data_IF_708634457500
#
_entry.id   IF_708634457500
#
_cell.length_a   1.000
_cell.length_b   1.000
_cell.length_c   1.000
_cell.angle_alpha   90.00
_cell.angle_beta   90.00
_cell.angle_gamma   90.00
#
_symmetry.space_group_name_H-M   'P 1'
#
loop_
_entity.id
_entity.type
_entity.pdbx_description
1 polymer ?
#
# COMPACT_ATOMS: atom_id res chain seq x y z
N UNK A 1 -5.15 6.80 -40.16
CA UNK A 1 -5.08 6.42 -39.05
C UNK A 1 -4.00 5.31 -38.67
N UNK A 2 -3.13 5.27 -38.54
CA UNK A 2 -2.54 4.35 -37.84
C UNK A 2 -2.74 3.82 -36.23
N UNK A 3 -3.14 2.74 -36.29
CA UNK A 3 -3.86 1.96 -35.03
C UNK A 3 -2.52 1.94 -34.07
N UNK A 4 -2.60 2.45 -32.98
CA UNK A 4 -1.37 2.34 -32.25
C UNK A 4 -1.74 0.75 -31.20
N UNK A 5 -1.14 -0.29 -31.69
CA UNK A 5 -0.90 -1.73 -31.15
C UNK A 5 -0.36 -1.24 -29.49
N UNK A 6 -0.85 -0.92 -28.96
CA UNK A 6 -0.83 -0.93 -27.46
C UNK A 6 -0.40 -2.46 -27.05
N UNK A 7 0.88 -3.05 -27.05
CA UNK A 7 1.48 -4.32 -26.55
C UNK A 7 1.62 -3.95 -25.37
N UNK A 8 0.81 -5.34 -24.57
CA UNK A 8 0.86 -5.63 -22.70
C UNK A 8 2.20 -5.05 -22.47
N UNK A 9 2.67 -4.61 -21.54
CA UNK A 9 3.89 -4.09 -21.12
C UNK A 9 4.83 -5.87 -20.69
N UNK A 10 3.92 -6.64 -20.35
CA UNK A 10 4.88 -8.01 -20.84
C UNK A 10 5.49 -8.36 -21.74
N UNK A 11 4.55 -8.39 -23.02
CA UNK A 11 5.66 -8.38 -24.53
C UNK A 11 6.35 -7.57 -24.99
N UNK A 12 6.13 -5.89 -24.25
CA UNK A 12 7.39 -5.36 -24.34
C UNK A 12 8.57 -5.45 -23.50
N UNK A 13 8.27 -6.00 -22.29
CA UNK A 13 9.39 -6.38 -21.64
C UNK A 13 9.96 -7.65 -22.13
N UNK A 14 9.37 -8.66 -22.99
CA UNK A 14 10.01 -9.72 -23.46
C UNK A 14 10.48 -9.43 -25.05
N UNK A 15 9.87 -7.96 -25.37
CA UNK A 15 11.03 -7.97 -26.77
C UNK A 15 12.09 -6.91 -26.23
N UNK A 16 12.12 -6.67 -25.53
CA UNK A 16 13.43 -5.14 -24.65
C UNK A 16 14.42 -6.53 -24.20
N UNK A 17 13.76 -7.71 -23.51
CA UNK A 17 14.91 -8.74 -23.14
C UNK A 17 15.35 -9.59 -24.15
N UNK A 18 14.75 -9.92 -25.58
CA UNK A 18 15.50 -10.36 -26.82
C UNK A 18 16.69 -9.49 -26.97
N UNK A 19 16.28 -7.68 -27.55
CA UNK A 19 17.14 -6.74 -27.58
C UNK A 19 18.14 -6.89 -27.24
N UNK A 20 18.13 -6.78 -25.80
CA UNK A 20 18.97 -6.29 -24.52
C UNK A 20 20.20 -7.86 -24.88
N UNK A 21 19.43 -9.21 -24.65
CA UNK A 21 20.89 -9.81 -25.38
C UNK A 21 21.42 -9.86 -26.49
N UNK A 22 20.42 -9.67 -27.64
CA UNK A 22 21.22 -9.08 -29.47
C UNK A 22 22.31 -8.06 -28.90
N UNK A 23 22.03 -7.24 -28.19
CA UNK A 23 23.10 -6.18 -28.01
C UNK A 23 24.57 -6.66 -27.18
N UNK A 24 24.28 -7.18 -25.99
CA UNK A 24 25.37 -8.02 -25.70
C UNK A 24 26.28 -9.02 -26.52
N UNK A 25 25.34 -9.70 -26.40
CA UNK A 25 26.15 -10.96 -28.11
C UNK A 25 27.02 -9.77 -28.85
N UNK A 26 26.47 -8.58 -29.14
CA UNK A 26 27.38 -8.22 -30.42
C UNK A 26 28.26 -7.11 -29.95
N UNK A 27 28.38 -7.29 -28.54
CA UNK A 27 29.82 -5.89 -27.77
C UNK A 27 29.25 -4.83 -27.83
N UNK A 28 27.88 -4.69 -28.15
CA UNK A 28 27.21 -3.02 -28.03
C UNK A 28 27.93 -2.08 -27.18
N UNK A 29 28.19 -0.78 -26.81
CA UNK A 29 28.30 -0.01 -25.58
C UNK A 29 28.04 -0.70 -24.47
N UNK A 30 28.03 -0.59 -23.39
CA UNK A 30 27.39 -0.51 -22.14
C UNK A 30 27.05 0.25 -21.84
N UNK A 31 26.61 1.43 -22.42
CA UNK A 31 25.70 2.70 -21.85
C UNK A 31 24.62 2.02 -22.38
N UNK A 32 24.39 1.96 -23.68
CA UNK A 32 23.06 1.26 -24.64
C UNK A 32 22.21 0.06 -23.90
N UNK A 33 22.95 -0.62 -23.40
CA UNK A 33 22.56 -1.86 -22.34
C UNK A 33 21.75 -1.44 -21.51
N UNK A 34 22.95 -0.51 -20.63
CA UNK A 34 22.21 0.18 -19.75
C UNK A 34 20.81 1.02 -19.61
N UNK A 35 20.56 1.48 -20.68
CA UNK A 35 19.72 2.60 -21.24
C UNK A 35 18.23 0.85 -21.15
N UNK A 36 18.16 0.20 -21.77
CA UNK A 36 17.17 -1.09 -22.24
C UNK A 36 17.09 -1.37 -20.48
N UNK A 37 18.27 -2.21 -20.28
CA UNK A 37 17.87 -2.28 -18.63
C UNK A 37 16.66 -1.92 -17.61
N UNK A 38 17.31 -0.39 -17.97
CA UNK A 38 16.81 0.88 -16.53
C UNK A 38 15.18 0.23 -17.56
N UNK A 39 14.80 0.64 -18.44
CA UNK A 39 13.53 0.63 -19.08
C UNK A 39 12.57 -0.57 -18.60
N UNK A 40 13.33 -1.89 -19.03
CA UNK A 40 12.11 -3.49 -18.47
C UNK A 40 12.35 -3.19 -16.79
N UNK A 41 13.22 -2.73 -16.30
CA UNK A 41 13.24 -2.39 -14.88
C UNK A 41 11.85 -1.12 -14.39
N UNK A 42 11.81 -0.66 -15.16
CA UNK A 42 10.68 0.77 -15.09
C UNK A 42 9.22 -0.49 -15.49
N UNK A 43 9.24 -0.71 -16.58
CA UNK A 43 8.28 -1.83 -17.10
C UNK A 43 7.88 -2.77 -16.22
N UNK A 44 8.85 -3.52 -15.14
CA UNK A 44 8.44 -4.33 -14.48
C UNK A 44 7.78 -3.46 -12.62
N UNK A 45 8.52 -2.98 -12.53
CA UNK A 45 8.02 -1.87 -11.73
C UNK A 45 6.21 -1.45 -11.93
N UNK A 46 6.16 -0.45 -13.28
CA UNK A 46 4.52 -0.95 -13.81
C UNK A 46 3.70 -1.92 -13.35
N UNK A 47 4.21 -3.18 -14.14
CA UNK A 47 3.22 -3.96 -13.86
C UNK A 47 2.75 -4.45 -11.97
N UNK A 48 4.16 -4.31 -11.49
CA UNK A 48 3.95 -4.41 -10.12
C UNK A 48 2.86 -3.69 -9.82
N UNK A 49 3.12 -2.55 -10.16
CA UNK A 49 1.76 -1.94 -9.53
C UNK A 49 0.50 -2.16 -10.20
N UNK A 50 0.22 -2.83 -11.47
CA UNK A 50 -1.16 -2.77 -11.83
C UNK A 50 -1.64 -4.05 -11.40
N UNK A 51 -0.58 -5.23 -11.29
CA UNK A 51 -1.04 -6.18 -10.42
C UNK A 51 -1.14 -6.28 -9.13
N UNK A 52 -0.87 -5.19 -8.63
CA UNK A 52 -1.41 -4.51 -7.08
C UNK A 52 -2.71 -4.21 -7.14
N UNK A 53 -3.27 -3.97 -7.85
CA UNK A 53 -4.96 -4.11 -8.01
C UNK A 53 -5.80 -5.35 -7.74
N UNK A 54 -4.90 -6.18 -6.66
CA UNK A 54 -5.68 -7.38 -5.85
C UNK A 54 -6.80 -5.99 -5.78
N UNK A 55 -8.04 -6.55 -5.94
CA UNK A 55 -9.88 -6.15 -5.40
C UNK A 55 -9.34 -6.61 -4.03
N UNK A 56 -8.22 -6.26 -3.16
CA UNK A 56 -8.37 -6.06 -1.54
C UNK A 56 -9.24 -5.08 -1.65
N UNK A 57 -10.55 -5.18 -1.21
CA UNK A 57 -11.38 -3.95 -0.45
C UNK A 57 -10.17 -3.13 0.31
N UNK A 58 -9.61 -2.12 -0.44
CA UNK A 58 -8.87 -1.17 1.12
C UNK A 58 -9.81 -1.24 1.74
N UNK A 59 -9.16 -1.43 3.41
CA UNK A 59 -9.57 -1.64 4.12
C UNK A 59 -10.36 -0.25 4.91
N UNK A 60 -10.93 0.20 5.33
CA UNK A 60 -11.83 1.71 5.29
C UNK A 60 -10.53 2.76 6.33
N UNK A 61 -10.70 3.65 5.94
CA UNK A 61 -9.80 4.95 6.73
C UNK A 61 -10.20 4.66 8.19
N UNK A 62 -11.26 3.81 8.60
CA UNK A 62 -11.61 3.40 10.40
C UNK A 62 -11.00 2.69 10.67
N UNK A 63 -11.03 1.69 10.06
CA UNK A 63 -10.29 0.17 10.43
C UNK A 63 -8.89 0.68 10.31
N UNK A 64 -8.02 1.06 9.84
CA UNK A 64 -6.95 1.46 9.46
C UNK A 64 -6.06 2.05 10.76
N UNK A 65 -6.60 3.36 10.60
CA UNK A 65 -6.51 3.89 12.05
C UNK A 65 -6.72 3.28 13.02
N UNK A 66 -8.07 2.57 13.44
CA UNK A 66 -7.69 1.91 14.50
C UNK A 66 -7.02 0.54 15.13
N UNK A 67 -6.46 0.03 13.75
CA UNK A 67 -5.55 -1.15 13.91
C UNK A 67 -3.84 -0.31 14.24
N UNK A 68 -4.09 0.97 13.74
CA UNK A 68 -2.42 1.85 14.40
C UNK A 68 -2.87 2.41 15.47
N UNK A 69 -3.77 2.60 15.94
CA UNK A 69 -4.67 3.21 17.18
C UNK A 69 -3.62 2.70 18.30
N UNK A 70 -4.29 0.94 18.29
CA UNK A 70 -4.43 -0.05 19.18
C UNK A 70 -2.80 -0.55 19.12
N UNK A 71 -1.96 -0.69 17.94
CA UNK A 71 -0.80 -0.78 18.19
C UNK A 71 -0.14 0.16 18.92
N UNK A 72 -0.28 1.13 18.77
CA UNK A 72 0.80 2.27 19.46
C UNK A 72 0.24 2.45 20.70
N UNK A 73 -1.15 2.42 21.24
CA UNK A 73 -1.37 2.38 22.61
C UNK A 73 -0.60 0.82 23.23
N UNK A 74 -0.93 -0.38 22.50
CA UNK A 74 -0.08 -1.29 23.18
C UNK A 74 2.09 -1.39 22.98
N UNK A 75 2.18 -0.47 22.10
CA UNK A 75 3.93 -0.01 22.32
C UNK A 75 4.00 1.04 23.54
N UNK A 76 2.79 1.92 24.29
CA UNK A 76 3.00 2.56 24.72
C UNK A 76 3.45 4.47 24.22
N UNK A 77 3.15 4.14 23.17
CA UNK A 77 2.89 5.14 22.09
C UNK A 77 1.99 6.36 22.08
N UNK A 78 2.57 7.69 21.82
CA UNK A 78 1.52 8.50 22.24
C UNK A 78 -0.11 8.76 23.29
N UNK A 79 0.42 8.29 24.29
CA UNK A 79 -0.34 8.25 25.53
C UNK A 79 -0.20 9.43 25.98
N UNK A 80 0.27 10.57 25.53
CA UNK A 80 -0.08 11.60 26.31
C UNK A 80 -0.28 13.22 25.78
N UNK A 81 -1.15 13.66 25.83
CA UNK A 81 -2.29 14.51 25.02
C UNK A 81 -1.87 15.28 24.30
N UNK A 82 -1.14 15.62 24.22
CA UNK A 82 0.00 16.85 22.98
C UNK A 82 0.22 15.75 21.66
N UNK A 83 0.43 14.12 21.80
CA UNK A 83 -0.10 13.69 20.92
C UNK A 83 -0.65 13.20 19.79
N UNK A 84 -1.98 13.87 20.02
CA UNK A 84 -2.95 13.14 18.65
C UNK A 84 -2.33 13.99 17.71
N UNK A 85 -1.87 15.25 17.39
CA UNK A 85 -1.61 15.12 16.04
C UNK A 85 -0.12 14.86 15.32
N UNK A 86 0.21 14.54 16.51
CA UNK A 86 1.19 13.32 15.96
C UNK A 86 1.00 12.00 14.84
N UNK A 87 0.13 11.36 15.76
CA UNK A 87 -0.32 10.28 15.40
C UNK A 87 -1.23 10.44 14.56
N UNK A 88 -2.20 11.41 13.83
CA UNK A 88 -3.22 11.40 12.89
C UNK A 88 -1.83 11.99 12.00
N UNK A 89 -0.54 12.73 11.84
CA UNK A 89 0.33 12.79 11.09
C UNK A 89 0.93 11.40 10.82
N UNK A 90 1.32 10.99 11.75
CA UNK A 90 1.83 9.55 11.39
C UNK A 90 1.10 8.27 10.68
N UNK A 91 -0.38 8.45 11.31
CA UNK A 91 -1.42 7.60 10.45
C UNK A 91 -2.03 7.77 8.95
N UNK A 92 -1.63 9.09 8.85
CA UNK A 92 -1.60 9.73 7.42
C UNK A 92 -0.83 9.38 6.52
N UNK A 93 0.66 9.86 7.25
CA UNK A 93 1.51 8.76 6.09
C UNK A 93 1.67 7.64 5.73
N UNK A 94 1.49 6.59 6.70
CA UNK A 94 1.55 5.01 6.48
C UNK A 94 -0.07 5.34 5.59
N UNK A 95 -0.89 5.86 5.77
CA UNK A 95 -2.26 5.18 5.32
C UNK A 95 -1.99 6.10 3.70
N UNK A 96 -1.68 6.81 3.54
CA UNK A 96 -1.61 7.92 2.06
C UNK A 96 -2.75 9.13 2.03
N UNK A 97 -3.85 8.71 3.52
CA UNK A 97 -4.49 9.69 3.73
C UNK A 97 -4.89 10.74 4.15
N UNK A 98 -5.67 12.18 3.46
CA UNK A 98 -5.29 13.12 4.51
C UNK A 98 -5.09 13.17 6.09
N UNK A 99 -4.54 14.19 6.17
CA UNK A 99 -4.71 14.52 7.85
C UNK A 99 -5.78 15.01 8.14
N UNK A 100 -6.32 15.75 8.20
CA UNK A 100 -7.76 16.52 7.69
C UNK A 100 -8.93 15.08 8.20
N UNK A 101 -8.80 14.25 7.16
CA UNK A 101 -9.74 12.98 6.70
C UNK A 101 -9.59 12.29 8.69
N UNK A 102 -8.13 11.90 8.34
CA UNK A 102 -7.73 11.04 9.99
C UNK A 102 -8.11 12.13 11.15
N UNK A 103 -7.63 13.23 11.60
CA UNK A 103 -8.06 14.10 12.78
C UNK A 103 -9.56 14.36 13.01
N UNK A 104 -10.49 14.27 11.83
CA UNK A 104 -12.02 14.82 12.10
C UNK A 104 -12.42 13.06 12.38
N UNK A 105 -11.67 12.01 12.04
CA UNK A 105 -12.11 11.01 12.45
C UNK A 105 -11.50 10.52 13.65
N UNK A 106 -10.91 10.22 14.21
CA UNK A 106 -10.42 10.30 15.59
C UNK A 106 -11.06 11.43 16.53
N UNK A 107 -11.31 12.43 16.68
CA UNK A 107 -11.55 13.67 17.41
C UNK A 107 -13.75 13.25 17.17
N UNK A 108 -13.67 12.56 16.48
CA UNK A 108 -15.62 12.06 16.69
C UNK A 108 -15.62 10.84 17.04
N UNK A 109 -14.65 10.05 17.71
CA UNK A 109 -14.75 8.62 18.08
C UNK A 109 -15.04 8.05 17.60
N UNK A 110 -14.51 7.13 16.48
CA UNK A 110 -14.39 6.03 15.79
C UNK A 110 -15.79 5.33 15.97
N UNK A 111 -16.42 5.19 15.08
CA UNK A 111 -17.72 3.82 15.62
C UNK A 111 -17.58 3.10 14.23
N UNK A 112 -17.76 1.84 14.24
CA UNK A 112 -18.03 1.05 13.24
C UNK A 112 -19.40 0.30 13.08
N UNK A 113 -19.73 0.68 11.62
CA UNK A 113 -20.94 -0.29 11.18
C UNK A 113 -20.88 -1.76 10.63
N UNK A 114 -22.05 -2.13 10.32
CA UNK A 114 -22.38 -3.75 9.59
C UNK A 114 -20.83 -3.50 8.64
N UNK A 115 -20.77 -2.69 7.93
CA UNK A 115 -19.82 -3.01 6.64
C UNK A 115 -18.64 -2.81 6.92
N UNK A 116 -18.40 -2.61 7.70
CA UNK A 116 -16.62 -2.78 8.03
C UNK A 116 -16.25 -4.05 9.28
N UNK A 117 -17.51 -4.93 9.26
CA UNK A 117 -16.92 -5.76 9.74
C UNK A 117 -16.39 -7.23 9.16
N UNK A 118 -16.36 -7.41 8.04
CA UNK A 118 -15.20 -8.60 7.16
C UNK A 118 -13.79 -7.80 7.34
N UNK A 119 -13.86 -6.26 6.70
CA UNK A 119 -12.45 -5.77 7.14
C UNK A 119 -11.91 -5.65 8.80
N UNK A 120 -12.61 -5.71 10.08
CA UNK A 120 -12.51 -5.57 11.10
C UNK A 120 -11.66 -7.44 11.63
N UNK A 121 -12.81 -7.88 11.15
CA UNK A 121 -12.08 -9.87 10.82
C UNK A 121 -11.12 -10.04 10.16
N UNK A 122 -10.21 -9.67 9.01
CA UNK A 122 -9.64 -9.91 8.44
C UNK A 122 -8.65 -8.71 8.93
N UNK A 123 -8.49 -7.65 9.89
CA UNK A 123 -7.79 -7.20 10.52
C UNK A 123 -6.91 -7.94 11.60
N UNK A 124 -8.47 -8.45 12.38
CA UNK A 124 -7.58 -9.68 13.66
C UNK A 124 -7.36 -10.44 13.14
N UNK A 125 -7.53 -11.38 12.03
CA UNK A 125 -6.95 -12.25 11.59
C UNK A 125 -5.42 -12.13 11.38
N UNK A 126 -4.93 -10.88 10.66
CA UNK A 126 -3.55 -10.56 10.80
C UNK A 126 -3.10 -9.80 12.12
N UNK A 127 -3.57 -9.69 13.19
CA UNK A 127 -2.93 -8.96 14.23
C UNK A 127 -2.48 -10.55 14.69
N UNK A 128 -3.80 -11.61 14.97
CA UNK A 128 -3.60 -13.07 15.37
C UNK A 128 -2.11 -13.78 14.60
N UNK A 129 -2.33 -13.50 13.30
CA UNK A 129 -0.91 -14.14 12.91
C UNK A 129 0.22 -13.87 12.94
N UNK A 130 0.56 -12.41 13.25
CA UNK A 130 1.47 -11.79 14.15
C UNK A 130 1.81 -11.52 15.31
N UNK A 131 0.93 -12.64 16.24
CA UNK A 131 0.69 -12.99 17.71
C UNK A 131 0.80 -11.99 18.74
N UNK A 132 -0.05 -10.72 17.72
CA UNK A 132 -0.24 -9.34 18.64
C UNK A 132 -1.70 -10.06 19.55
N UNK A 133 -1.45 -9.55 20.22
CA UNK A 133 -2.33 -9.55 21.79
C UNK A 133 -3.41 -8.53 21.47
N UNK A 134 -3.66 -7.83 20.58
CA UNK A 134 -4.77 -6.82 20.07
C UNK A 134 -5.41 -7.41 19.05
N UNK A 135 -6.99 -7.22 19.44
CA UNK A 135 -7.77 -7.79 18.92
C UNK A 135 -9.31 -6.36 18.62
N UNK A 136 -9.51 -5.60 18.03
CA UNK A 136 -10.78 -5.07 17.67
C UNK A 136 -12.01 -4.99 17.83
N UNK A 137 -12.40 -5.21 18.53
CA UNK A 137 -13.50 -4.89 18.87
C UNK A 137 -15.05 -3.99 18.05
N UNK A 138 -15.88 -4.68 17.10
CA UNK A 138 -16.84 -3.72 16.46
C UNK A 138 -17.63 -3.18 17.05
N UNK A 139 -17.72 -3.60 18.55
CA UNK A 139 -19.29 -2.73 19.43
C UNK A 139 -18.40 -1.68 20.28
N UNK A 140 -17.25 -1.59 20.53
CA UNK A 140 -16.34 -0.62 20.84
C UNK A 140 -16.22 0.70 20.10
N UNK A 141 -16.32 2.06 20.59
CA UNK A 141 -15.86 2.92 20.33
C UNK A 141 -15.13 3.38 20.62
N UNK A 142 -13.97 3.75 20.05
CA UNK A 142 -12.97 4.24 20.11
C UNK A 142 -12.31 5.55 19.52
#
# INVERSE_FOLDING_TARGET
MLGQNNFSNQKQIELLQIVNYALHKKHYPQDTCGIIERKIRLLELTEHKTHEKDNHDTASIKVRSVVILELLKKMQLGTAYNDLTKICKLIAFVTGNSYNSIYNEIQKSICFSKFHSKQIDEANKILEELNSLISIDKNKQY
#
